data_IF_612088805680
#
_entry.id   IF_612088805680
#
_cell.length_a   1.000
_cell.length_b   1.000
_cell.length_c   1.000
_cell.angle_alpha   90.00
_cell.angle_beta   90.00
_cell.angle_gamma   90.00
#
_symmetry.space_group_name_H-M   'P 1'
#
loop_
_entity.id
_entity.type
_entity.pdbx_description
1 polymer ?
#
# COMPACT_ATOMS: atom_id res chain seq x y z
N UNK A 1 4.81 4.04 35.25
CA UNK A 1 4.61 4.01 34.55
C UNK A 1 4.60 5.09 33.08
N UNK A 2 5.17 4.88 31.67
CA UNK A 2 5.60 5.92 30.66
C UNK A 2 4.38 6.66 30.96
N UNK A 3 4.69 8.35 30.91
CA UNK A 3 3.92 9.48 30.69
C UNK A 3 3.31 9.27 29.97
N UNK A 4 1.92 9.52 29.21
CA UNK A 4 1.05 9.64 28.29
C UNK A 4 1.61 10.36 26.71
N UNK A 5 2.39 10.91 26.86
CA UNK A 5 2.58 12.10 25.98
C UNK A 5 4.11 12.11 25.15
N UNK A 6 5.13 11.57 25.36
CA UNK A 6 6.38 11.32 24.00
C UNK A 6 5.84 10.22 23.23
N UNK A 7 5.30 11.03 22.23
CA UNK A 7 5.11 10.09 20.33
C UNK A 7 6.49 10.03 20.15
N UNK A 8 7.14 8.76 20.13
CA UNK A 8 8.16 8.17 18.92
C UNK A 8 8.35 8.85 18.02
N UNK A 9 9.56 9.33 17.25
CA UNK A 9 9.64 10.15 16.66
C UNK A 9 9.46 9.38 14.78
N UNK A 10 8.78 9.76 14.60
CA UNK A 10 7.86 9.35 13.01
C UNK A 10 8.83 9.01 12.26
N UNK A 11 9.37 8.37 11.75
CA UNK A 11 10.21 7.64 10.77
C UNK A 11 9.44 7.80 9.12
N UNK A 12 9.73 8.87 8.92
CA UNK A 12 9.05 9.07 7.30
C UNK A 12 9.21 8.29 6.51
N UNK A 13 10.49 7.68 6.39
CA UNK A 13 11.48 6.85 5.08
C UNK A 13 10.21 5.51 5.13
N UNK A 14 9.11 4.91 6.19
CA UNK A 14 8.67 3.95 6.25
C UNK A 14 7.25 3.98 5.39
N UNK A 15 6.55 5.14 5.54
CA UNK A 15 5.70 5.48 5.04
C UNK A 15 5.23 6.08 3.85
N UNK A 16 4.37 5.04 3.02
CA UNK A 16 4.85 4.86 1.43
C UNK A 16 3.82 6.05 1.20
N UNK A 17 4.34 6.61 0.05
CA UNK A 17 3.71 7.67 -0.19
C UNK A 17 2.63 7.91 -1.93
N UNK A 18 1.56 8.48 -1.66
CA UNK A 18 -0.32 8.34 -2.08
C UNK A 18 0.58 8.92 -3.78
N UNK A 19 1.04 9.20 -4.26
CA UNK A 19 1.89 10.08 -5.66
C UNK A 19 2.24 8.48 -6.27
N UNK A 20 2.95 7.42 -5.71
CA UNK A 20 3.78 6.80 -6.00
C UNK A 20 2.94 5.39 -6.39
N UNK A 21 1.98 5.46 -6.26
CA UNK A 21 0.76 4.38 -6.61
C UNK A 21 -0.68 5.14 -7.75
N UNK A 22 -0.46 6.16 -7.81
CA UNK A 22 -1.96 6.65 -8.40
C UNK A 22 -1.62 5.89 -10.04
N UNK A 23 -3.10 5.53 -10.46
CA UNK A 23 -2.85 5.40 -11.90
C UNK A 23 -2.40 4.02 -12.03
N UNK A 24 -1.65 3.42 -10.94
CA UNK A 24 -1.29 1.92 -10.86
C UNK A 24 -1.80 1.03 -9.78
N UNK A 25 -1.58 -0.58 -10.32
CA UNK A 25 -2.08 -1.49 -9.77
C UNK A 25 -1.37 -2.12 -8.78
N UNK A 26 -0.09 -1.06 -7.52
CA UNK A 26 0.21 -1.25 -7.14
C UNK A 26 -0.24 -1.04 -5.38
N UNK A 27 0.01 -1.89 -4.77
CA UNK A 27 -0.19 -1.46 -3.08
C UNK A 27 1.33 -0.93 -2.62
N UNK A 28 1.79 0.05 -2.19
CA UNK A 28 3.03 -0.07 -1.44
C UNK A 28 2.13 -0.14 0.28
N UNK A 29 2.96 -0.73 0.99
CA UNK A 29 3.23 -1.19 2.28
C UNK A 29 3.87 -0.83 2.88
N UNK A 30 4.05 0.33 3.96
CA UNK A 30 4.73 0.24 5.19
C UNK A 30 4.25 0.12 6.83
N UNK A 31 5.27 -0.23 7.14
CA UNK A 31 5.36 -0.97 8.13
C UNK A 31 6.00 -0.31 9.53
N UNK A 32 5.57 0.55 10.70
CA UNK A 32 6.04 1.33 12.01
C UNK A 32 5.91 0.56 12.62
N UNK A 33 6.83 0.38 13.51
CA UNK A 33 6.35 -0.24 15.29
C UNK A 33 6.72 0.54 16.22
N UNK A 34 5.81 1.22 16.99
CA UNK A 34 5.58 1.79 18.12
C UNK A 34 5.79 0.95 19.60
N UNK A 35 7.04 0.69 19.86
CA UNK A 35 7.78 0.16 21.05
C UNK A 35 7.68 0.84 22.36
N UNK A 36 7.01 2.22 22.49
CA UNK A 36 6.41 3.08 23.83
C UNK A 36 4.93 2.05 23.74
N UNK A 37 4.08 2.21 22.85
CA UNK A 37 2.94 1.79 23.02
C UNK A 37 2.38 0.42 22.73
N UNK A 38 3.33 -0.91 21.94
CA UNK A 38 3.30 -1.66 22.01
C UNK A 38 2.18 -2.32 20.80
N UNK A 39 2.17 -1.45 19.98
CA UNK A 39 1.94 -1.65 18.76
C UNK A 39 2.05 -1.58 17.26
N UNK A 40 2.25 -1.94 15.98
CA UNK A 40 2.63 -1.68 14.79
C UNK A 40 1.35 -0.89 14.21
N UNK A 41 2.08 -0.25 13.37
CA UNK A 41 1.07 0.58 12.14
C UNK A 41 1.56 0.23 11.14
N UNK A 42 0.09 -0.76 9.89
CA UNK A 42 0.37 -0.86 9.01
C UNK A 42 -0.57 0.33 8.30
N UNK A 43 0.78 0.93 7.65
CA UNK A 43 0.04 1.77 6.45
C UNK A 43 -0.35 0.83 4.55
N UNK A 44 -1.03 0.73 3.75
CA UNK A 44 -1.36 0.72 2.49
C UNK A 44 -1.84 1.80 1.84
N UNK A 45 -1.10 2.06 0.91
CA UNK A 45 -1.35 2.72 0.02
C UNK A 45 -1.77 2.41 -1.58
N UNK A 46 -2.76 2.96 -2.09
CA UNK A 46 -3.35 2.13 -3.43
C UNK A 46 -4.47 3.71 -3.94
N UNK A 47 -3.98 3.15 -5.38
CA UNK A 47 -4.56 3.71 -6.55
C UNK A 47 -6.12 3.19 -5.93
N UNK A 48 -7.49 4.22 -5.80
CA UNK A 48 -8.70 3.36 -5.71
C UNK A 48 -9.70 2.93 -6.50
N UNK A 49 -9.27 3.47 -7.96
CA UNK A 49 -9.79 3.56 -9.18
C UNK A 49 -9.26 2.17 -9.76
N UNK A 50 -7.76 1.81 -9.80
CA UNK A 50 -7.01 0.92 -10.37
C UNK A 50 -7.25 -0.18 -9.49
N UNK A 51 -6.14 -0.21 -8.40
CA UNK A 51 -6.06 -1.37 -7.69
C UNK A 51 -7.02 -1.96 -6.82
N UNK A 52 -7.94 -0.71 -6.21
CA UNK A 52 -9.21 -0.40 -5.51
C UNK A 52 -10.63 -0.45 -6.28
N UNK A 53 -10.47 -1.10 -7.50
CA UNK A 53 -11.31 -1.57 -8.08
C UNK A 53 -11.28 -2.00 -9.75
N UNK A 54 -11.07 -1.30 -11.13
CA UNK A 54 -10.99 -1.95 -12.38
C UNK A 54 -9.23 -2.75 -12.47
N UNK A 55 -8.54 -2.61 -12.01
CA UNK A 55 -7.47 -2.99 -11.82
C UNK A 55 -7.39 -4.59 -11.43
N UNK A 56 -7.96 -4.45 -9.82
CA UNK A 56 -8.14 -5.79 -9.18
C UNK A 56 -9.14 -6.59 -10.22
N UNK A 57 -10.24 -6.10 -10.99
CA UNK A 57 -10.96 -7.08 -11.77
C UNK A 57 -10.47 -7.26 -12.99
N UNK A 58 -9.14 -7.16 -13.74
CA UNK A 58 -8.54 -7.55 -14.75
C UNK A 58 -7.52 -8.38 -14.23
N UNK A 59 -6.89 -8.29 -12.84
CA UNK A 59 -5.96 -9.18 -12.09
C UNK A 59 -6.44 -10.27 -12.24
N UNK A 60 -7.94 -10.75 -11.22
CA UNK A 60 -8.99 -11.39 -11.41
C UNK A 60 -9.40 -12.21 -12.77
N UNK A 61 -9.25 -11.74 -13.58
CA UNK A 61 -9.76 -12.14 -14.68
C UNK A 61 -8.38 -12.64 -15.56
N UNK A 62 -7.26 -12.23 -15.90
CA UNK A 62 -5.91 -12.51 -15.86
C UNK A 62 -6.20 -14.23 -15.16
N UNK A 63 -6.06 -13.85 -13.68
CA UNK A 63 -6.00 -15.65 -13.40
C UNK A 63 -7.18 -16.50 -13.78
N UNK A 64 -8.25 -15.87 -13.95
CA UNK A 64 -9.78 -16.70 -13.80
C UNK A 64 -9.79 -17.52 -15.62
N UNK A 65 -8.36 -16.77 -16.70
CA UNK A 65 -8.08 -17.36 -18.02
C UNK A 65 -6.88 -17.96 -17.91
N UNK A 66 -5.85 -18.37 -16.76
CA UNK A 66 -4.52 -18.72 -16.78
C UNK A 66 -3.65 -17.76 -17.45
N UNK A 67 -3.63 -16.13 -17.52
CA UNK A 67 -3.33 -15.26 -18.26
C UNK A 67 -1.97 -14.78 -17.39
N UNK A 68 -1.04 -14.64 -17.03
CA UNK A 68 -0.07 -13.62 -16.68
C UNK A 68 -0.46 -12.56 -15.26
N UNK A 69 -0.85 -12.63 -14.37
CA UNK A 69 -1.70 -11.78 -13.24
C UNK A 69 -0.98 -10.61 -13.86
N UNK A 70 -0.48 -10.21 -13.72
CA UNK A 70 0.24 -8.91 -14.31
C UNK A 70 0.08 -8.29 -15.31
N UNK A 71 -0.27 -9.32 -16.39
CA UNK A 71 -0.52 -8.76 -17.98
C UNK A 71 -1.53 -7.36 -18.18
N UNK A 72 -0.70 -6.57 -18.34
CA UNK A 72 -1.50 -5.37 -18.52
C UNK A 72 -1.78 -4.47 -17.82
N UNK A 73 -0.93 -4.72 -16.06
CA UNK A 73 -0.92 -3.94 -14.88
C UNK A 73 0.00 -3.65 -14.32
N UNK A 74 1.16 -3.62 -15.02
CA UNK A 74 2.68 -3.52 -14.64
C UNK A 74 3.22 -2.04 -14.90
N UNK A 75 2.55 -1.12 -15.30
CA UNK A 75 2.79 0.49 -15.50
C UNK A 75 2.57 1.31 -13.90
N UNK A 76 3.86 2.06 -13.59
CA UNK A 76 3.54 3.48 -12.82
C UNK A 76 3.23 4.26 -13.55
N UNK A 77 1.93 5.11 -13.57
CA UNK A 77 1.64 6.31 -13.96
C UNK A 77 0.29 6.43 -14.87
N UNK A 78 -0.57 7.33 -15.68
CA UNK A 78 -0.90 7.50 -16.65
C UNK A 78 -0.11 9.43 -16.51
#
# INVERSE_FOLDING_TARGET
MPSRGASTPKEYGVYPSLNAVTGSNFCHIGVDYDPVRGFVKVIAVTDNLVKGAAGSAIQNMNVMFGLDERAGLVHYDL
#
